data_IF_766109940685
#
_entry.id   IF_766109940685
#
_cell.length_a   1.000
_cell.length_b   1.000
_cell.length_c   1.000
_cell.angle_alpha   90.00
_cell.angle_beta   90.00
_cell.angle_gamma   90.00
#
_symmetry.space_group_name_H-M   'P 1'
#
loop_
_entity.id
_entity.type
_entity.pdbx_description
1 polymer ?
#
# COMPACT_ATOMS: atom_id res chain seq x y z
N UNK A 1 -8.32 2.46 -10.84
CA UNK A 1 -7.22 2.19 -11.49
C UNK A 1 -7.81 1.47 -12.83
N UNK A 2 -6.77 0.90 -13.52
CA UNK A 2 -7.63 0.01 -14.44
C UNK A 2 -7.61 -1.31 -13.91
N UNK A 3 -9.00 -2.00 -14.58
CA UNK A 3 -9.12 -3.63 -14.24
C UNK A 3 -7.77 -4.44 -14.83
N UNK A 4 -6.68 -4.46 -13.86
CA UNK A 4 -6.06 -5.11 -14.33
C UNK A 4 -5.16 -5.75 -13.77
N UNK A 5 -4.67 -6.87 -13.54
CA UNK A 5 -3.90 -7.56 -12.19
C UNK A 5 -2.70 -8.40 -13.03
N UNK A 6 -2.02 -7.80 -13.73
CA UNK A 6 -0.44 -8.27 -14.63
C UNK A 6 0.18 -8.48 -13.17
N UNK A 7 1.28 -9.65 -13.55
CA UNK A 7 2.65 -10.12 -12.54
C UNK A 7 2.96 -9.46 -12.14
N UNK A 8 3.67 -7.83 -12.38
CA UNK A 8 4.57 -6.79 -11.44
C UNK A 8 3.42 -6.01 -11.00
N UNK A 9 2.30 -6.04 -11.67
CA UNK A 9 1.43 -4.61 -11.21
C UNK A 9 0.47 -4.87 -11.56
N UNK A 10 -0.62 -4.08 -10.67
CA UNK A 10 -1.72 -3.56 -11.21
C UNK A 10 -3.12 -3.42 -9.61
N UNK A 11 -4.04 -3.67 -9.79
CA UNK A 11 -5.13 -4.10 -8.38
C UNK A 11 -5.28 -5.56 -8.20
N UNK A 12 -4.67 -6.02 -6.92
CA UNK A 12 -5.43 -7.46 -6.64
C UNK A 12 -6.97 -7.26 -6.62
N UNK A 13 -7.58 -5.93 -6.33
CA UNK A 13 -9.01 -6.13 -6.27
C UNK A 13 -9.56 -5.05 -6.63
N UNK A 14 -10.23 -4.99 -8.49
CA UNK A 14 -10.28 -3.77 -9.10
C UNK A 14 -11.74 -3.17 -8.23
N UNK A 15 -11.52 -1.95 -7.68
CA UNK A 15 -12.72 -1.24 -7.39
C UNK A 15 -14.22 -0.73 -7.81
N UNK A 16 -14.58 -1.49 -8.88
CA UNK A 16 -15.82 -1.55 -9.01
C UNK A 16 -16.33 -3.07 -8.77
N UNK A 17 -15.38 -4.10 -8.50
CA UNK A 17 -15.85 -5.09 -7.51
C UNK A 17 -16.33 -5.08 -6.08
N UNK A 18 -15.44 -3.74 -5.61
CA UNK A 18 -16.04 -3.81 -4.58
C UNK A 18 -15.67 -2.67 -4.42
N UNK A 19 -16.84 -1.79 -3.72
CA UNK A 19 -17.18 -0.49 -4.16
C UNK A 19 -16.78 0.80 -2.67
N UNK A 20 -15.52 -0.11 -1.86
CA UNK A 20 -15.04 -0.06 -0.49
C UNK A 20 -14.07 0.14 -0.42
N UNK A 21 -13.03 -0.46 -1.29
CA UNK A 21 -11.55 -0.53 -0.87
C UNK A 21 -10.79 -0.34 -2.07
N UNK A 22 -9.99 -0.02 -2.47
CA UNK A 22 -8.60 0.65 -3.41
C UNK A 22 -7.93 -0.61 -3.09
N UNK A 23 -7.19 -1.39 -3.84
CA UNK A 23 -5.94 -2.00 -3.95
C UNK A 23 -5.12 -2.37 -4.80
N UNK A 24 -3.60 -1.85 -4.84
CA UNK A 24 -2.75 -1.53 -5.82
C UNK A 24 -1.42 -2.57 -5.26
N UNK A 25 -0.69 -2.98 -6.18
CA UNK A 25 0.70 -3.42 -5.96
C UNK A 25 1.83 -2.68 -7.37
N UNK A 26 2.68 -3.22 -7.03
CA UNK A 26 3.90 -3.13 -8.07
C UNK A 26 4.83 -3.74 -7.19
N UNK A 27 5.45 -4.45 -8.34
CA UNK A 27 6.96 -5.57 -7.31
C UNK A 27 7.80 -4.88 -8.38
N UNK A 28 8.89 -4.22 -7.82
CA UNK A 28 10.15 -4.00 -8.41
C UNK A 28 10.98 -5.12 -8.47
N UNK A 29 10.59 -6.42 -9.42
CA UNK A 29 11.77 -7.77 -9.45
C UNK A 29 12.72 -7.57 -10.48
N UNK A 30 12.12 -7.15 -11.99
CA UNK A 30 13.21 -6.50 -12.99
C UNK A 30 14.39 -5.22 -12.51
N UNK A 31 13.24 -4.57 -12.01
CA UNK A 31 13.80 -3.01 -12.17
C UNK A 31 14.02 -2.88 -10.34
N UNK A 32 14.97 -3.37 -9.12
CA UNK A 32 14.99 -3.01 -8.27
C UNK A 32 15.74 -1.62 -8.00
N UNK A 33 14.98 -1.22 -6.60
CA UNK A 33 15.69 -0.17 -6.36
C UNK A 33 16.77 -0.09 -5.66
N UNK A 34 17.84 -0.16 -5.72
CA UNK A 34 18.96 -0.19 -5.27
C UNK A 34 19.75 0.75 -4.11
N UNK A 35 19.99 0.66 -2.89
CA UNK A 35 20.43 1.56 -1.91
C UNK A 35 21.88 1.10 -1.13
N UNK A 36 23.05 2.16 -0.74
CA UNK A 36 23.67 1.18 -0.35
C UNK A 36 23.90 1.56 1.27
N UNK A 37 23.27 2.50 1.87
CA UNK A 37 23.58 3.06 3.09
C UNK A 37 22.00 3.26 3.66
N UNK A 38 20.98 3.72 3.27
CA UNK A 38 19.38 4.04 3.05
C UNK A 38 18.75 4.30 2.29
N UNK A 39 17.50 3.90 2.57
CA UNK A 39 16.03 4.19 1.45
C UNK A 39 15.41 4.51 2.23
N UNK A 40 14.50 5.77 1.83
CA UNK A 40 13.08 6.64 2.34
C UNK A 40 12.02 6.50 1.25
N UNK A 41 11.34 5.94 1.56
CA UNK A 41 9.88 5.35 0.41
C UNK A 41 8.78 6.21 1.15
N UNK A 42 8.28 7.13 0.57
CA UNK A 42 7.13 7.69 0.80
C UNK A 42 6.15 8.02 -0.78
N UNK A 43 5.11 7.21 -0.05
CA UNK A 43 3.37 8.27 -0.63
C UNK A 43 2.83 9.23 -0.25
N UNK A 44 2.47 10.35 -1.39
CA UNK A 44 1.49 11.12 -1.25
C UNK A 44 0.45 10.94 -0.95
N UNK A 45 -0.69 11.61 0.33
CA UNK A 45 -2.01 11.11 0.29
C UNK A 45 -2.36 12.32 -0.11
N UNK A 46 -3.24 11.94 -1.33
CA UNK A 46 -3.69 12.86 -2.61
C UNK A 46 -2.83 14.47 -2.30
N UNK A 47 -3.36 14.99 -3.61
CA UNK A 47 -1.98 15.67 -4.13
C UNK A 47 -2.21 16.80 -2.80
N UNK A 48 -0.95 17.37 -2.07
CA UNK A 48 -0.32 18.09 -1.16
C UNK A 48 -0.86 17.42 0.40
N UNK A 49 -0.73 16.32 -0.19
CA UNK A 49 -1.46 15.45 1.21
C UNK A 49 -2.81 15.72 1.68
N UNK A 50 -3.31 16.24 0.96
CA UNK A 50 -4.78 17.01 1.46
C UNK A 50 -5.88 15.81 2.02
N UNK A 51 -5.44 14.60 1.46
CA UNK A 51 -6.29 13.30 1.54
C UNK A 51 -6.14 12.78 3.22
N UNK A 52 -7.50 12.87 3.57
CA UNK A 52 -7.37 11.84 5.22
C UNK A 52 -7.70 10.39 4.79
N UNK A 53 -7.68 9.91 3.92
CA UNK A 53 -7.81 8.23 3.61
C UNK A 53 -7.14 7.42 4.15
N UNK A 54 -8.00 6.59 4.67
CA UNK A 54 -7.31 5.14 5.62
C UNK A 54 -6.24 4.30 4.67
N UNK A 55 -4.88 4.55 4.72
CA UNK A 55 -4.02 3.93 3.53
C UNK A 55 -3.12 2.74 4.67
N UNK A 56 -2.97 1.45 3.96
CA UNK A 56 -2.06 0.72 4.54
C UNK A 56 -0.99 -0.13 3.44
N UNK A 57 0.10 0.25 3.80
CA UNK A 57 1.04 -0.22 2.65
C UNK A 57 1.82 -1.52 3.28
N UNK A 58 2.63 -2.39 2.51
CA UNK A 58 3.44 -3.50 2.51
C UNK A 58 4.81 -3.01 1.97
N UNK A 59 5.90 -2.93 2.40
CA UNK A 59 7.37 -3.07 1.62
C UNK A 59 7.96 -4.06 1.33
N UNK A 60 8.48 -4.95 0.61
CA UNK A 60 9.41 -5.68 0.08
C UNK A 60 11.19 -5.81 0.24
N UNK A 61 11.75 -5.58 0.89
CA UNK A 61 13.07 -5.22 0.34
C UNK A 61 14.21 -6.48 0.89
N UNK A 62 15.10 -6.00 -0.14
CA UNK A 62 16.62 -6.87 0.88
C UNK A 62 17.31 -5.68 1.25
N UNK A 63 18.22 -7.00 2.41
CA UNK A 63 19.54 -6.27 2.89
C UNK A 63 20.30 -7.28 2.58
N UNK A 64 21.74 -6.80 2.92
CA UNK A 64 22.85 -7.73 2.98
C UNK A 64 22.82 -8.69 4.72
N UNK A 65 22.74 -7.88 5.56
CA UNK A 65 22.16 -8.74 6.44
C UNK A 65 20.88 -8.60 7.25
N UNK A 66 20.08 -9.04 7.94
CA UNK A 66 18.67 -8.85 8.53
C UNK A 66 18.42 -7.71 9.35
N UNK A 67 17.79 -6.93 8.61
CA UNK A 67 16.90 -5.79 9.61
C UNK A 67 16.29 -5.76 10.42
N UNK A 68 16.38 -4.82 11.80
CA UNK A 68 15.33 -4.91 12.28
C UNK A 68 13.83 -3.83 11.52
N UNK A 69 12.83 -4.12 11.66
CA UNK A 69 11.69 -3.65 11.04
C UNK A 69 11.08 -2.88 12.40
N UNK A 70 9.77 -2.14 12.06
CA UNK A 70 9.21 -1.45 12.66
C UNK A 70 7.91 -2.14 12.82
N UNK A 71 7.94 -2.32 14.26
CA UNK A 71 6.46 -3.14 14.28
C UNK A 71 5.20 -2.71 14.53
N UNK A 72 4.49 -3.40 13.62
CA UNK A 72 3.16 -2.82 13.27
C UNK A 72 1.90 -1.99 14.19
N UNK A 73 1.26 -1.00 13.53
CA UNK A 73 -0.06 -0.21 14.65
C UNK A 73 -0.60 -1.38 15.26
N UNK A 74 -0.85 -0.96 16.85
CA UNK A 74 -1.59 -2.15 17.26
C UNK A 74 -3.10 -2.59 16.99
N UNK A 75 -3.45 -3.31 17.36
CA UNK A 75 -4.45 -4.31 16.22
C UNK A 75 -6.25 -3.45 16.32
N UNK A 76 -6.32 -2.23 17.29
CA UNK A 76 -7.25 -1.59 16.92
C UNK A 76 -7.35 -0.33 16.18
N UNK A 77 -5.71 0.18 15.87
CA UNK A 77 -5.78 1.02 14.37
C UNK A 77 -5.46 0.32 13.11
N UNK A 78 -5.53 -1.11 13.54
CA UNK A 78 -5.68 -1.56 12.14
C UNK A 78 -6.60 -2.34 10.84
N UNK A 79 -7.93 -1.83 12.39
CA UNK A 79 -8.87 -2.78 11.84
C UNK A 79 -9.81 -2.10 10.50
N UNK A 80 -10.40 -2.99 9.46
CA UNK A 80 -11.01 -2.83 8.42
C UNK A 80 -11.99 -1.78 9.07
N UNK A 81 -11.62 -0.50 8.40
CA UNK A 81 -12.80 0.50 8.20
C UNK A 81 -13.73 0.41 7.06
N UNK A 82 -15.06 0.41 8.18
CA UNK A 82 -16.36 -1.06 7.48
C UNK A 82 -17.34 0.47 6.74
N UNK A 83 -17.38 0.35 5.44
CA UNK A 83 -18.50 1.20 5.02
C UNK A 83 -19.69 1.42 5.81
N UNK A 84 -20.06 2.46 6.38
CA UNK A 84 -21.70 2.62 7.15
C UNK A 84 -22.48 2.61 6.28
N UNK A 85 -23.51 1.87 6.84
CA UNK A 85 -24.76 1.83 5.87
C UNK A 85 -25.54 2.98 5.54
N UNK A 86 -25.09 3.81 6.81
CA UNK A 86 -25.81 5.18 7.13
C UNK A 86 -25.65 6.50 5.87
N UNK A 87 -24.92 6.49 5.16
CA UNK A 87 -24.44 7.33 4.42
C UNK A 87 -24.52 7.12 2.91
N UNK A 88 -25.77 7.99 2.80
CA UNK A 88 -27.35 8.61 1.81
C UNK A 88 -27.24 9.96 2.22
#
# INVERSE_FOLDING_TARGET
MQDNAYMRNGSSIFEHNIDVYQTSYVHHLENPIHFHKEIKVTIEHGHGNHLCNEMSSVAYWYSEQPTGTVEPPPVLERLPVLRDEKAV
#
